data_IF_806892163195
#
_entry.id   IF_806892163195
#
_cell.length_a   1.000
_cell.length_b   1.000
_cell.length_c   1.000
_cell.angle_alpha   90.00
_cell.angle_beta   90.00
_cell.angle_gamma   90.00
#
_symmetry.space_group_name_H-M   'P 1'
#
loop_
_entity.id
_entity.type
_entity.pdbx_description
1 polymer ?
#
# COMPACT_ATOMS: atom_id res chain seq x y z
N UNK A 1 0.92 -0.79 20.54
CA UNK A 1 1.15 -2.27 20.64
C UNK A 1 2.14 -1.94 21.84
N UNK A 2 2.96 -3.22 22.23
CA UNK A 2 3.98 -2.97 23.66
C UNK A 2 5.31 -2.73 22.78
N UNK A 3 5.51 -2.46 21.50
CA UNK A 3 6.80 -1.82 20.86
C UNK A 3 6.79 -0.56 20.61
N UNK A 4 5.49 0.36 20.76
CA UNK A 4 5.35 1.70 20.68
C UNK A 4 5.14 2.14 22.05
N UNK A 5 4.50 1.16 22.89
CA UNK A 5 5.08 1.89 24.87
C UNK A 5 6.28 1.83 24.93
N UNK A 6 6.75 0.98 24.74
CA UNK A 6 8.71 0.78 24.91
C UNK A 6 9.05 1.50 24.20
N UNK A 7 9.20 1.78 22.73
CA UNK A 7 9.78 3.47 22.47
C UNK A 7 9.54 4.58 23.20
N UNK A 8 8.46 4.96 23.27
CA UNK A 8 7.66 5.92 23.97
C UNK A 8 8.61 6.42 25.59
N UNK A 9 9.28 4.89 25.97
CA UNK A 9 9.71 4.69 27.56
C UNK A 9 10.99 4.43 27.61
N UNK A 10 11.73 4.53 25.93
CA UNK A 10 13.26 4.33 25.81
C UNK A 10 13.32 3.01 25.91
N UNK A 11 12.77 1.57 26.30
CA UNK A 11 12.93 0.71 26.43
C UNK A 11 12.76 -0.79 25.01
N UNK A 12 14.11 -1.46 25.06
CA UNK A 12 14.12 -3.19 24.75
C UNK A 12 12.99 -3.88 24.43
N UNK A 13 12.27 -4.68 23.99
CA UNK A 13 12.22 -4.27 22.11
C UNK A 13 11.40 -2.88 21.88
N UNK A 14 11.89 -1.98 21.04
CA UNK A 14 10.71 -0.65 21.18
C UNK A 14 11.58 -0.03 19.99
N UNK A 15 12.10 0.62 21.24
CA UNK A 15 13.68 1.44 21.22
C UNK A 15 14.01 1.66 19.76
N UNK A 16 14.21 2.41 18.96
CA UNK A 16 14.50 2.86 17.62
C UNK A 16 13.61 2.22 16.57
N UNK A 17 11.96 1.29 17.02
CA UNK A 17 11.46 0.88 16.18
C UNK A 17 10.45 1.50 15.19
N UNK A 18 10.51 3.25 15.53
CA UNK A 18 9.60 3.47 14.78
C UNK A 18 10.14 4.78 14.26
N UNK A 19 9.42 5.65 13.10
CA UNK A 19 10.62 6.28 12.76
C UNK A 19 10.12 7.83 13.23
N UNK A 20 11.04 8.17 13.92
CA UNK A 20 11.09 9.94 14.15
C UNK A 20 11.58 10.43 13.34
N UNK A 21 10.91 11.90 12.81
CA UNK A 21 11.23 12.73 11.86
C UNK A 21 11.30 14.47 12.29
N UNK A 22 12.51 14.76 12.29
CA UNK A 22 12.64 16.29 12.06
C UNK A 22 11.13 17.64 11.79
N UNK A 23 9.87 18.15 12.53
CA UNK A 23 9.41 18.73 11.38
C UNK A 23 9.74 20.05 10.74
N UNK A 24 11.14 20.48 10.77
CA UNK A 24 11.67 21.10 9.77
C UNK A 24 12.20 21.03 8.68
N UNK A 25 12.00 18.95 8.13
CA UNK A 25 12.68 19.04 7.01
C UNK A 25 11.43 19.01 6.16
N UNK A 26 12.03 19.22 5.12
CA UNK A 26 10.74 19.05 3.70
C UNK A 26 10.14 17.82 3.56
N UNK A 27 9.36 17.52 3.52
CA UNK A 27 8.33 16.21 3.20
C UNK A 27 7.18 16.34 1.73
N UNK A 28 7.48 17.81 1.02
CA UNK A 28 6.41 17.84 0.17
C UNK A 28 6.35 16.74 -0.97
N UNK A 29 7.50 16.20 -1.17
CA UNK A 29 7.71 15.07 -2.24
C UNK A 29 7.42 13.27 -1.61
N UNK A 30 6.49 13.24 -0.21
CA UNK A 30 6.32 12.00 0.15
C UNK A 30 5.13 12.15 -0.72
N UNK A 31 4.69 10.50 -0.98
CA UNK A 31 3.36 10.30 -1.81
C UNK A 31 3.06 9.97 -0.51
N UNK A 32 1.20 10.11 -0.19
CA UNK A 32 0.54 9.66 0.73
C UNK A 32 -0.72 9.48 0.66
N UNK A 33 -1.29 7.96 0.72
CA UNK A 33 -2.75 7.79 0.36
C UNK A 33 -4.04 8.43 1.43
N UNK A 34 -3.48 10.01 2.45
CA UNK A 34 -4.88 10.24 3.13
C UNK A 34 -3.73 11.76 3.00
N UNK A 35 -4.97 13.05 3.92
CA UNK A 35 -4.90 14.47 3.95
C UNK A 35 -4.69 14.24 5.44
N UNK A 36 -4.54 13.92 5.77
CA UNK A 36 -4.19 14.02 7.31
C UNK A 36 -2.71 14.50 7.27
N UNK A 37 -2.33 15.15 8.08
CA UNK A 37 -0.70 15.31 8.52
C UNK A 37 0.01 14.23 8.99
N UNK A 38 1.35 14.28 8.02
CA UNK A 38 2.36 13.23 8.27
C UNK A 38 3.18 12.83 9.61
N UNK A 39 3.62 13.96 10.01
CA UNK A 39 3.78 14.15 11.32
C UNK A 39 2.93 13.83 12.63
N UNK A 40 3.01 12.96 13.95
CA UNK A 40 2.25 12.67 14.53
C UNK A 40 3.66 13.55 16.28
N UNK A 41 3.15 14.66 17.24
CA UNK A 41 3.72 15.26 18.05
C UNK A 41 3.14 13.45 18.91
N UNK A 42 4.41 12.95 19.83
CA UNK A 42 4.53 12.21 21.01
C UNK A 42 5.29 12.26 22.01
N UNK A 43 4.69 12.54 23.34
CA UNK A 43 5.99 12.59 24.66
C UNK A 43 6.49 11.13 24.84
N UNK A 44 8.10 11.05 24.75
CA UNK A 44 9.03 9.90 25.16
C UNK A 44 9.50 10.50 26.44
N UNK A 45 9.85 9.59 26.84
CA UNK A 45 11.01 9.29 28.09
C UNK A 45 11.97 10.78 27.85
N UNK A 46 12.19 10.68 26.87
CA UNK A 46 13.80 12.07 26.11
C UNK A 46 12.91 13.39 25.79
N UNK A 47 11.66 13.33 25.89
CA UNK A 47 11.02 14.90 25.60
C UNK A 47 9.83 14.42 24.47
N UNK A 48 9.24 15.89 23.78
CA UNK A 48 8.08 16.01 23.08
C UNK A 48 9.44 14.94 21.38
N UNK A 49 8.72 14.56 20.93
CA UNK A 49 9.28 13.98 19.72
C UNK A 49 8.02 13.56 18.42
N UNK A 50 8.70 14.10 17.36
CA UNK A 50 7.44 13.52 16.43
C UNK A 50 7.64 12.13 15.76
N UNK A 51 6.81 11.69 15.33
CA UNK A 51 7.01 10.27 14.76
C UNK A 51 5.63 10.29 13.26
N UNK A 52 6.09 9.52 12.67
CA UNK A 52 5.57 9.34 10.99
C UNK A 52 5.15 8.32 10.78
N UNK A 53 3.82 9.08 10.30
CA UNK A 53 2.65 8.67 9.86
C UNK A 53 1.83 8.21 8.56
N UNK A 54 2.21 7.26 7.77
CA UNK A 54 1.80 7.37 6.46
C UNK A 54 0.17 7.58 6.19
N UNK A 55 -0.21 6.51 7.00
CA UNK A 55 -1.59 6.38 6.75
C UNK A 55 -2.60 7.31 7.86
N UNK A 56 -2.45 6.95 9.36
CA UNK A 56 -3.46 7.85 10.01
C UNK A 56 -2.13 8.09 11.67
N UNK A 57 -2.56 8.71 12.80
CA UNK A 57 -2.05 9.31 13.56
C UNK A 57 -1.68 7.95 15.13
N UNK A 58 -2.91 6.93 14.18
CA UNK A 58 -3.09 5.70 15.40
C UNK A 58 -1.97 4.51 14.96
N UNK A 59 -1.90 5.12 13.43
CA UNK A 59 -0.88 3.74 12.84
C UNK A 59 0.52 4.76 12.28
N UNK A 60 1.41 4.28 13.45
CA UNK A 60 2.89 5.01 13.27
C UNK A 60 4.13 4.14 12.65
N UNK A 61 4.52 4.77 11.72
CA UNK A 61 5.38 3.83 10.60
C UNK A 61 6.76 3.06 11.56
N UNK A 62 6.93 1.73 10.97
CA UNK A 62 7.96 0.84 11.39
C UNK A 62 9.36 1.55 10.40
N UNK A 63 9.83 1.48 11.46
CA UNK A 63 11.92 1.81 10.83
C UNK A 63 12.21 0.49 10.01
N UNK A 64 11.92 0.51 9.08
CA UNK A 64 13.06 -0.90 8.27
C UNK A 64 14.04 -0.73 8.23
N UNK A 65 14.74 0.57 8.45
CA UNK A 65 16.32 0.18 8.65
C UNK A 65 17.12 -0.27 9.59
N UNK A 66 16.25 -0.29 10.82
CA UNK A 66 16.31 -0.98 11.88
C UNK A 66 16.35 -2.26 11.38
N UNK A 67 17.20 -3.20 11.61
CA UNK A 67 17.19 -4.84 11.45
C UNK A 67 16.59 -5.85 11.94
N UNK A 68 16.54 -5.24 13.05
CA UNK A 68 16.15 -6.03 14.50
C UNK A 68 14.60 -5.50 14.33
N UNK A 69 13.64 -4.60 13.83
CA UNK A 69 12.58 -4.42 12.82
C UNK A 69 11.87 -5.58 12.17
N UNK A 70 12.79 -6.02 10.95
CA UNK A 70 12.65 -7.19 10.29
C UNK A 70 12.68 -8.31 11.05
N UNK A 71 13.68 -8.60 11.93
CA UNK A 71 13.47 -9.68 12.26
C UNK A 71 12.00 -10.32 13.25
N UNK A 72 11.73 -9.10 13.77
CA UNK A 72 10.71 -9.54 14.98
C UNK A 72 9.09 -9.48 13.49
N UNK A 73 9.55 -8.82 12.63
CA UNK A 73 8.20 -9.67 11.39
C UNK A 73 8.25 -10.40 11.01
N UNK A 74 9.66 -11.15 10.64
CA UNK A 74 9.66 -12.79 10.11
C UNK A 74 9.73 -13.57 11.47
N UNK A 75 9.70 -12.98 12.77
CA UNK A 75 8.98 -13.99 13.99
C UNK A 75 7.33 -14.03 14.17
N UNK A 76 6.77 -12.72 13.20
CA UNK A 76 5.36 -12.73 13.19
C UNK A 76 5.07 -13.39 12.03
N UNK A 77 5.94 -13.12 10.82
CA UNK A 77 5.29 -14.78 9.74
C UNK A 77 5.26 -15.95 10.69
N UNK A 78 6.50 -16.10 10.98
CA UNK A 78 6.98 -17.21 11.38
C UNK A 78 5.77 -18.12 12.18
N UNK A 79 4.79 -17.16 12.99
CA UNK A 79 3.95 -17.45 14.16
C UNK A 79 2.63 -18.08 12.86
N UNK A 80 2.50 -17.11 11.70
CA UNK A 80 1.15 -17.47 11.09
C UNK A 80 1.78 -18.36 10.22
N UNK A 81 3.07 -19.55 9.87
CA UNK A 81 2.91 -20.12 9.54
C UNK A 81 3.03 -21.44 10.31
N UNK A 82 3.32 -21.53 11.44
CA UNK A 82 3.09 -22.28 12.23
C UNK A 82 1.81 -22.66 13.16
N UNK A 83 0.86 -21.46 12.71
CA UNK A 83 -0.85 -21.60 12.75
C UNK A 83 -1.32 -22.47 11.26
N UNK A 84 -0.52 -22.85 10.78
CA UNK A 84 -0.81 -23.28 9.55
C UNK A 84 -1.46 -22.05 8.51
N UNK A 85 -1.33 -21.34 8.41
CA UNK A 85 -1.43 -19.92 7.17
C UNK A 85 -0.59 -20.43 6.23
N UNK A 86 -1.19 -20.45 5.07
CA UNK A 86 -0.63 -20.45 3.83
C UNK A 86 -0.29 -19.85 2.71
N UNK A 87 -1.21 -18.68 2.94
CA UNK A 87 -1.33 -17.24 2.37
C UNK A 87 -1.19 -15.95 2.79
N UNK A 88 0.14 -15.54 3.09
CA UNK A 88 0.70 -14.10 3.15
C UNK A 88 -0.14 -12.94 2.56
N UNK A 89 -0.83 -11.68 3.12
CA UNK A 89 -0.77 -10.81 2.15
C UNK A 89 -0.09 -9.62 3.01
N UNK A 90 0.94 -8.95 2.24
CA UNK A 90 1.63 -7.49 2.33
C UNK A 90 0.65 -6.76 2.24
N UNK A 91 0.04 -5.98 3.51
CA UNK A 91 -0.46 -4.81 3.12
C UNK A 91 -0.19 -3.60 3.39
N UNK A 92 0.20 -2.84 2.23
CA UNK A 92 0.32 -1.23 1.97
C UNK A 92 2.06 -1.24 1.60
N UNK A 93 2.33 -2.29 1.35
CA UNK A 93 3.84 -2.72 1.12
C UNK A 93 4.73 -2.07 0.93
N UNK A 94 4.14 -1.00 -0.52
CA UNK A 94 4.36 -0.16 -1.90
C UNK A 94 5.68 1.10 -0.39
N UNK A 95 4.76 1.03 0.60
CA UNK A 95 5.07 2.02 1.50
C UNK A 95 6.12 1.53 2.56
N UNK A 96 6.49 0.63 2.99
CA UNK A 96 7.85 -0.15 3.92
C UNK A 96 8.63 1.00 4.07
N UNK A 97 9.34 1.35 3.08
CA UNK A 97 10.95 2.08 3.78
C UNK A 97 10.65 3.43 3.25
N UNK A 98 11.75 4.37 4.12
CA UNK A 98 11.23 5.96 4.67
C UNK A 98 12.55 6.09 4.26
N UNK A 99 12.51 7.28 3.37
CA UNK A 99 13.87 8.06 3.54
C UNK A 99 13.47 9.99 3.41
N UNK A 100 13.59 10.09 3.94
CA UNK A 100 13.82 12.20 3.98
C UNK A 100 14.29 12.17 2.51
N UNK A 101 13.20 13.59 1.73
CA UNK A 101 13.50 13.74 0.50
C UNK A 101 13.54 12.78 -0.81
N UNK A 102 13.00 11.96 -0.07
CA UNK A 102 12.32 10.88 -1.56
C UNK A 102 10.65 10.82 -1.53
N UNK A 103 10.16 9.84 -2.42
CA UNK A 103 8.58 9.90 -2.48
C UNK A 103 8.48 8.70 -1.43
N UNK A 104 9.05 8.08 -0.67
CA UNK A 104 8.87 7.41 0.44
C UNK A 104 7.66 6.48 -0.42
N UNK A 105 7.85 5.74 -1.41
CA UNK A 105 6.91 4.57 -1.75
C UNK A 105 7.60 4.12 -3.22
N UNK A 106 7.47 2.32 -3.25
CA UNK A 106 8.64 1.76 -4.00
C UNK A 106 10.24 1.52 -4.45
N UNK A 107 10.39 2.33 -2.39
CA UNK A 107 11.33 2.11 -2.88
C UNK A 107 12.56 0.64 -2.85
N UNK A 108 13.80 0.77 -3.67
CA UNK A 108 14.56 -0.50 -3.54
C UNK A 108 14.94 -1.22 -2.66
N UNK A 109 14.75 -0.27 -1.55
CA UNK A 109 14.97 -1.26 -0.36
C UNK A 109 13.34 -2.07 0.34
N UNK A 110 12.12 -1.15 0.07
CA UNK A 110 11.53 -1.79 0.00
C UNK A 110 10.69 -3.48 -0.93
N UNK A 111 11.48 -3.39 -1.83
CA UNK A 111 11.79 -4.60 -3.06
C UNK A 111 12.48 -5.33 -2.14
N UNK A 112 13.56 -5.05 -1.94
CA UNK A 112 14.46 -5.72 -1.25
C UNK A 112 13.88 -6.58 -0.27
N UNK A 113 12.88 -6.12 0.49
CA UNK A 113 12.31 -6.44 1.74
C UNK A 113 11.65 -7.95 1.61
N UNK A 114 11.18 -7.58 0.44
CA UNK A 114 9.87 -8.56 -0.58
C UNK A 114 10.31 -9.63 -0.76
N UNK A 115 11.48 -9.36 -1.59
CA UNK A 115 12.51 -10.74 -1.93
C UNK A 115 13.08 -11.42 -0.58
N UNK A 116 13.80 -10.95 -0.24
CA UNK A 116 14.16 -11.60 0.96
C UNK A 116 12.96 -12.22 1.90
N UNK A 117 11.89 -11.37 2.36
CA UNK A 117 10.92 -12.53 2.51
C UNK A 117 10.34 -13.68 1.73
N UNK A 118 10.14 -13.34 0.26
CA UNK A 118 10.07 -14.27 -0.43
C UNK A 118 10.96 -15.85 -0.48
N UNK A 119 12.28 -15.24 -0.62
CA UNK A 119 13.42 -16.16 -0.81
C UNK A 119 13.20 -17.06 0.67
N UNK A 120 12.79 -16.67 1.84
CA UNK A 120 12.72 -17.23 2.82
C UNK A 120 11.69 -18.22 3.31
N UNK A 121 10.63 -17.50 2.71
CA UNK A 121 9.02 -18.64 2.27
C UNK A 121 9.84 -19.77 1.63
N UNK A 122 10.30 -19.75 0.10
CA UNK A 122 10.68 -20.64 -0.47
C UNK A 122 11.58 -21.67 -0.31
N UNK A 123 12.43 -21.24 0.76
CA UNK A 123 13.19 -21.77 1.43
C UNK A 123 12.81 -22.73 2.89
N UNK A 124 11.58 -22.38 3.56
CA UNK A 124 11.75 -22.73 4.77
C UNK A 124 10.13 -23.20 5.24
N UNK A 125 9.07 -22.56 3.94
CA UNK A 125 7.79 -22.53 4.03
C UNK A 125 7.51 -23.21 2.44
N UNK A 126 8.28 -24.29 1.84
CA UNK A 126 7.65 -24.32 0.47
C UNK A 126 6.25 -24.28 -0.21
N UNK A 127 5.74 -23.69 -1.00
CA UNK A 127 3.83 -24.12 -0.94
C UNK A 127 2.96 -22.32 -0.43
N UNK A 128 3.99 -21.67 0.27
CA UNK A 128 3.23 -20.43 0.84
C UNK A 128 2.91 -19.28 0.00
N UNK A 129 2.27 -18.84 -0.22
CA UNK A 129 1.89 -17.90 -1.17
C UNK A 129 2.12 -16.61 -0.95
N UNK A 130 3.06 -15.35 -1.46
CA UNK A 130 2.81 -13.96 -0.99
C UNK A 130 2.50 -13.05 -1.83
N UNK A 131 1.40 -12.41 -1.50
CA UNK A 131 0.68 -11.37 -2.26
C UNK A 131 1.24 -10.35 -1.66
N UNK A 132 1.34 -9.17 -2.26
CA UNK A 132 1.43 -8.04 -2.43
C UNK A 132 0.14 -6.76 -2.51
N UNK A 133 0.05 -5.82 -1.48
CA UNK A 133 -1.20 -5.00 -1.63
C UNK A 133 -0.35 -3.26 -1.92
N UNK A 134 -0.89 -3.02 -3.31
CA UNK A 134 -0.58 -2.12 -3.69
C UNK A 134 -1.16 -0.72 -4.87
N UNK A 135 -2.02 -0.40 -3.95
CA UNK A 135 -3.09 0.32 -4.76
C UNK A 135 -2.48 1.84 -5.27
N UNK A 136 -2.05 1.30 -6.78
CA UNK A 136 -0.95 2.33 -7.18
C UNK A 136 -1.15 2.12 -8.70
N UNK A 137 -0.44 2.89 -9.85
CA UNK A 137 -0.93 2.18 -11.26
C UNK A 137 -0.39 1.48 -11.77
N UNK A 138 -0.58 0.96 -12.45
CA UNK A 138 -0.69 -0.63 -13.02
C UNK A 138 0.93 -0.78 -12.96
N UNK A 139 1.96 -0.22 -14.25
CA UNK A 139 3.22 -0.27 -14.24
C UNK A 139 3.47 -0.70 -12.65
N UNK A 140 3.88 0.02 -11.70
CA UNK A 140 4.49 0.55 -10.42
C UNK A 140 3.61 -0.96 -9.68
N UNK A 141 2.39 -1.42 -9.77
CA UNK A 141 2.08 -2.46 -9.33
C UNK A 141 2.58 -3.82 -9.79
N UNK A 142 2.86 -3.93 -11.11
CA UNK A 142 2.73 -4.81 -11.48
C UNK A 142 4.97 -4.95 -11.21
N UNK A 143 5.68 -4.20 -10.70
CA UNK A 143 7.19 -4.13 -10.54
C UNK A 143 7.11 -5.03 -9.73
N UNK A 144 6.30 -5.06 -8.75
CA UNK A 144 5.89 -6.45 -7.12
C UNK A 144 6.48 -7.48 -8.12
N UNK A 145 6.09 -8.54 -8.49
CA UNK A 145 6.92 -9.48 -9.31
C UNK A 145 7.96 -9.58 -9.36
N UNK A 146 8.98 -8.40 -9.34
CA UNK A 146 10.44 -8.65 -9.67
C UNK A 146 10.57 -9.79 -10.92
N UNK A 147 11.64 -9.96 -10.88
CA UNK A 147 12.33 -11.03 -11.54
C UNK A 147 11.58 -12.63 -11.22
N UNK A 148 10.19 -12.87 -11.23
CA UNK A 148 9.72 -14.00 -10.63
C UNK A 148 9.86 -14.08 -8.94
N UNK A 149 10.73 -13.74 -8.39
CA UNK A 149 11.32 -13.81 -6.91
C UNK A 149 10.92 -12.34 -5.95
N UNK A 150 9.86 -12.49 -6.00
CA UNK A 150 8.93 -11.30 -4.97
C UNK A 150 7.84 -11.76 -5.00
N UNK A 151 6.47 -10.67 -5.24
CA UNK A 151 5.11 -11.77 -4.66
C UNK A 151 4.85 -13.31 -5.87
N UNK A 152 4.20 -14.19 -5.45
CA UNK A 152 3.53 -15.11 -6.23
C UNK A 152 2.19 -14.16 -6.93
N UNK A 153 1.64 -13.18 -6.29
CA UNK A 153 -0.05 -12.60 -6.34
C UNK A 153 0.62 -11.71 -6.57
N UNK A 154 0.05 -10.42 -7.38
CA UNK A 154 -0.23 -9.08 -7.51
C UNK A 154 -1.94 -9.18 -7.51
N UNK A 155 -2.33 -7.91 -6.98
CA UNK A 155 -3.70 -7.59 -7.11
C UNK A 155 -4.13 -6.92 -8.78
N UNK A 156 -5.01 -7.09 -9.15
CA UNK A 156 -5.18 -6.03 -10.09
C UNK A 156 -6.04 -5.15 -10.36
N UNK A 157 -5.62 -4.25 -9.44
CA UNK A 157 -6.31 -3.35 -9.06
C UNK A 157 -7.07 -2.36 -9.99
N UNK A 158 -6.28 -2.21 -11.61
CA UNK A 158 -7.09 -1.41 -12.90
C UNK A 158 -8.24 -2.02 -13.31
N UNK A 159 -8.66 -3.52 -12.85
CA UNK A 159 -10.04 -4.00 -13.18
C UNK A 159 -11.09 -3.26 -12.19
N UNK A 160 -11.29 -3.07 -10.95
CA UNK A 160 -12.06 -2.42 -10.25
C UNK A 160 -12.61 -1.15 -10.64
N UNK A 161 -11.67 0.07 -11.03
CA UNK A 161 -12.41 1.15 -11.58
C UNK A 161 -12.96 0.99 -12.85
N UNK A 162 -12.43 0.21 -13.73
CA UNK A 162 -12.19 0.07 -15.31
C UNK A 162 -13.84 -0.93 -15.49
N UNK A 163 -13.97 -1.37 -14.91
CA UNK A 163 -15.40 -2.23 -14.44
C UNK A 163 -16.54 -1.09 -14.36
N UNK A 164 -16.07 -0.64 -13.00
CA UNK A 164 -17.17 0.39 -12.31
C UNK A 164 -17.57 1.66 -13.71
N UNK A 165 -16.32 2.23 -14.21
CA UNK A 165 -16.83 3.01 -15.62
C UNK A 165 -18.00 1.96 -16.80
N UNK A 166 -17.17 1.35 -17.26
CA UNK A 166 -17.58 0.27 -18.25
C UNK A 166 -19.24 -0.01 -17.72
N UNK A 167 -19.72 -0.33 -16.71
CA UNK A 167 -21.00 -0.54 -16.30
C UNK A 167 -22.24 0.62 -16.26
N UNK A 168 -21.36 1.71 -15.66
CA UNK A 168 -21.92 2.74 -15.27
C UNK A 168 -22.41 4.12 -17.09
N UNK A 169 -21.10 3.33 -17.78
CA UNK A 169 -21.14 4.31 -18.89
C UNK A 169 -21.65 3.79 -20.25
N UNK A 170 -21.92 2.60 -20.19
CA UNK A 170 -22.08 1.69 -20.98
C UNK A 170 -21.82 0.97 -22.09
N UNK A 171 -19.58 1.59 -22.47
CA UNK A 171 -18.94 1.31 -22.92
C UNK A 171 -17.69 0.84 -22.19
N UNK A 172 -17.36 -0.78 -22.95
CA UNK A 172 -15.95 -1.43 -22.38
C UNK A 172 -14.46 -0.95 -23.06
N UNK A 173 -14.36 -0.06 -23.78
CA UNK A 173 -13.47 0.49 -24.43
C UNK A 173 -12.07 0.99 -23.78
N UNK A 174 -12.21 1.09 -22.53
CA UNK A 174 -10.99 0.82 -21.65
C UNK A 174 -10.46 0.26 -20.88
N UNK A 175 -11.49 -0.49 -20.56
CA UNK A 175 -11.48 -1.90 -20.01
C UNK A 175 -11.22 -2.82 -21.49
N UNK A 176 -11.61 -2.98 -22.41
CA UNK A 176 -10.76 -3.77 -23.28
C UNK A 176 -9.40 -3.68 -23.58
N UNK A 177 -9.15 -2.31 -23.85
CA UNK A 177 -8.10 -2.14 -23.63
C UNK A 177 -6.78 -2.28 -23.09
N UNK A 178 -7.25 -1.80 -21.68
CA UNK A 178 -6.52 -2.56 -20.91
C UNK A 178 -5.96 -4.22 -20.39
N UNK A 179 -6.96 -4.93 -20.54
CA UNK A 179 -6.78 -5.85 -20.75
C UNK A 179 -6.41 -6.73 -21.61
N UNK A 180 -6.60 -5.87 -23.11
CA UNK A 180 -5.26 -5.89 -24.13
C UNK A 180 -3.63 -6.06 -24.17
N UNK A 181 -3.70 -4.97 -22.72
CA UNK A 181 -2.61 -4.57 -22.67
C UNK A 181 -1.66 -4.89 -21.26
N UNK A 182 -2.78 -6.21 -21.04
CA UNK A 182 -1.53 -6.64 -20.02
C UNK A 182 -1.06 -7.54 -20.14
N UNK A 183 0.51 -7.96 -19.89
CA UNK A 183 1.02 -8.94 -19.83
C UNK A 183 0.74 -10.20 -19.01
N UNK A 184 1.35 -11.49 -19.74
CA UNK A 184 0.77 -12.65 -19.12
C UNK A 184 1.44 -12.69 -17.90
N UNK A 185 1.05 -13.35 -16.88
CA UNK A 185 2.00 -13.36 -15.76
C UNK A 185 3.21 -14.01 -15.79
N UNK A 186 3.80 -13.57 -15.09
CA UNK A 186 5.06 -14.36 -14.96
C UNK A 186 5.02 -15.81 -14.17
N UNK A 187 5.96 -16.88 -14.83
CA UNK A 187 5.85 -18.47 -14.32
C UNK A 187 6.11 -18.48 -12.79
N UNK A 188 5.24 -18.89 -12.50
CA UNK A 188 4.34 -19.17 -11.07
C UNK A 188 3.90 -18.03 -10.40
N UNK A 189 3.57 -17.22 -11.06
CA UNK A 189 3.03 -15.86 -10.77
C UNK A 189 1.23 -15.77 -11.01
N UNK A 190 1.16 -15.14 -10.63
CA UNK A 190 -0.76 -14.72 -11.31
C UNK A 190 -1.24 -13.07 -10.47
N UNK A 191 -2.56 -12.87 -11.17
CA UNK A 191 -2.90 -11.89 -10.89
C UNK A 191 -4.46 -12.37 -10.12
N UNK A 192 -4.33 -11.30 -8.44
CA UNK A 192 -5.67 -11.90 -7.78
C UNK A 192 -7.15 -10.74 -8.57
N UNK A 193 -7.69 -10.67 -9.74
CA UNK A 193 -9.03 -10.22 -9.98
C UNK A 193 -9.83 -10.15 -8.91
N UNK A 194 -10.39 -8.91 -8.85
CA UNK A 194 -11.29 -8.09 -7.75
C UNK A 194 -11.79 -7.30 -8.25
N UNK A 195 -13.33 -6.87 -7.62
CA UNK A 195 -14.25 -5.84 -8.24
C UNK A 195 -14.21 -4.84 -7.11
N UNK A 196 -13.90 -4.96 -6.14
CA UNK A 196 -13.70 -4.18 -4.62
C UNK A 196 -13.41 -5.12 -3.51
N UNK A 197 -13.05 -3.89 -2.89
CA UNK A 197 -12.43 -4.73 -1.43
C UNK A 197 -13.28 -3.80 -0.41
N UNK A 198 -12.67 -4.34 1.13
CA UNK A 198 -13.18 -3.88 2.20
C UNK A 198 -12.88 -1.87 2.34
N UNK A 199 -11.67 -1.56 1.41
CA UNK A 199 -11.41 -0.09 1.32
C UNK A 199 -12.32 0.57 0.01
N UNK A 200 -13.22 -0.58 -0.91
CA UNK A 200 -13.93 -0.05 -1.85
C UNK A 200 -13.22 -0.21 -3.19
N UNK A 201 -13.20 0.55 -4.16
CA UNK A 201 -12.29 0.71 -5.69
C UNK A 201 -11.41 2.04 -5.46
N UNK A 202 -10.39 1.28 -5.50
CA UNK A 202 -8.95 2.26 -5.46
C UNK A 202 -9.35 3.18 -7.05
N UNK A 203 -8.94 4.08 -7.08
CA UNK A 203 -9.03 5.76 -8.11
C UNK A 203 -7.25 5.47 -8.89
N UNK A 204 -6.52 5.26 -8.14
CA UNK A 204 -5.02 5.59 -8.75
C UNK A 204 -4.85 4.45 -9.92
N UNK A 205 -5.07 3.09 -9.46
CA UNK A 205 -5.13 2.49 -10.33
C UNK A 205 -5.89 2.66 -12.04
N UNK A 206 -6.27 4.04 -12.06
CA UNK A 206 -7.40 4.21 -13.02
C UNK A 206 -6.47 5.08 -13.80
N UNK A 207 -5.48 5.76 -13.03
CA UNK A 207 -4.85 7.11 -14.08
C UNK A 207 -3.94 7.16 -15.17
N UNK A 208 -4.56 7.01 -15.85
CA UNK A 208 -3.49 7.57 -17.51
C UNK A 208 -4.29 6.41 -18.19
N UNK A 209 -4.91 5.62 -17.34
CA UNK A 209 -6.23 4.56 -18.31
C UNK A 209 -7.16 5.31 -18.59
N UNK A 210 -8.48 6.29 -17.39
CA UNK A 210 -9.32 7.43 -17.75
C UNK A 210 -8.55 8.47 -17.55
N UNK A 211 -9.40 9.65 -18.69
CA UNK A 211 -9.01 10.65 -18.20
C UNK A 211 -9.21 11.19 -17.32
N UNK A 212 -8.86 12.72 -16.53
CA UNK A 212 -9.36 13.97 -15.62
C UNK A 212 -10.94 13.71 -15.15
N UNK A 213 -11.51 13.89 -16.80
CA UNK A 213 -13.29 13.75 -16.64
C UNK A 213 -13.83 13.38 -16.33
N UNK A 214 -12.98 11.88 -17.10
CA UNK A 214 -13.83 10.49 -17.04
C UNK A 214 -13.93 9.86 -15.52
N UNK A 215 -12.67 9.97 -14.77
CA UNK A 215 -12.18 9.92 -13.35
C UNK A 215 -13.50 10.69 -12.78
N UNK A 216 -13.85 11.65 -12.68
CA UNK A 216 -14.45 13.20 -12.35
C UNK A 216 -15.74 12.55 -12.36
N UNK A 217 -16.16 12.21 -13.37
CA UNK A 217 -17.68 11.55 -13.60
C UNK A 217 -17.77 10.47 -13.16
N UNK A 218 -17.16 9.44 -13.35
CA UNK A 218 -17.00 8.60 -12.24
C UNK A 218 -17.11 8.71 -10.29
N UNK A 219 -16.66 9.65 -10.41
CA UNK A 219 -16.87 9.89 -8.63
C UNK A 219 -18.14 10.81 -8.54
N UNK A 220 -18.50 11.85 -9.22
CA UNK A 220 -20.00 12.21 -9.29
C UNK A 220 -20.91 11.54 -8.95
N UNK A 221 -20.91 10.36 -10.14
CA UNK A 221 -21.98 9.22 -10.29
C UNK A 221 -21.79 8.19 -8.89
N UNK A 222 -20.82 7.82 -8.12
CA UNK A 222 -20.70 7.24 -7.27
C UNK A 222 -21.02 7.82 -6.16
N UNK A 223 -20.75 9.20 -5.73
CA UNK A 223 -21.28 10.19 -4.79
C UNK A 223 -23.03 10.14 -4.53
N UNK A 224 -23.60 10.64 -5.95
CA UNK A 224 -25.07 10.17 -6.01
C UNK A 224 -25.87 9.31 -5.95
N UNK A 225 -25.24 8.05 -5.91
CA UNK A 225 -25.61 6.65 -5.19
C UNK A 225 -25.32 6.94 -3.84
N UNK A 226 -24.79 7.38 -3.22
CA UNK A 226 -24.56 7.35 -1.37
C UNK A 226 -23.23 7.03 -1.20
N UNK A 227 -22.34 6.25 -2.19
CA UNK A 227 -21.14 6.25 -2.30
C UNK A 227 -20.20 7.05 -1.11
N UNK A 228 -19.21 7.08 -0.51
CA UNK A 228 -17.95 8.08 0.42
C UNK A 228 -17.25 7.85 -1.14
N UNK A 229 -16.39 9.05 -0.99
CA UNK A 229 -15.06 9.63 -1.58
C UNK A 229 -13.77 9.49 -0.48
N UNK A 230 -13.10 8.91 -0.15
CA UNK A 230 -11.59 8.99 0.22
C UNK A 230 -10.55 9.68 -0.72
N UNK A 231 -9.73 10.45 0.17
CA UNK A 231 -9.43 11.87 -0.95
C UNK A 231 -7.69 11.18 -0.34
N UNK A 232 -6.91 11.89 -1.09
CA UNK A 232 -5.25 11.62 -1.08
C UNK A 232 -5.10 13.11 -1.25
N UNK A 233 -3.64 13.87 -0.51
CA UNK A 233 -3.37 15.07 -0.81
C UNK A 233 -2.01 14.67 -1.73
N UNK A 234 -2.10 15.86 -2.81
CA UNK A 234 -1.21 15.81 -4.25
C UNK A 234 0.14 17.04 -3.57
N UNK A 235 1.41 16.88 -4.25
CA UNK A 235 2.41 17.74 -3.81
C UNK A 235 1.72 19.05 -4.90
N UNK A 236 2.05 20.50 -3.42
CA UNK A 236 0.90 21.61 -3.86
C UNK A 236 -0.72 21.55 -3.30
N UNK A 237 -0.88 20.58 -2.54
CA UNK A 237 -1.99 20.64 -1.62
C UNK A 237 -3.66 20.63 -1.84
N UNK A 238 -3.41 20.10 -3.34
CA UNK A 238 -4.60 19.77 -3.70
C UNK A 238 -5.12 17.80 -3.90
N UNK A 239 -6.57 17.89 -3.16
CA UNK A 239 -6.75 16.75 -3.52
C UNK A 239 -7.19 15.76 -4.21
N UNK A 240 -6.98 14.62 -4.62
CA UNK A 240 -7.77 13.70 -5.43
C UNK A 240 -8.42 12.41 -4.74
N UNK A 241 -9.06 12.08 -5.40
CA UNK A 241 -10.19 10.88 -5.21
C UNK A 241 -9.20 9.51 -4.82
N UNK A 242 -8.78 8.91 -3.89
CA UNK A 242 -8.52 7.80 -3.71
C UNK A 242 -8.92 6.48 -3.73
N UNK A 243 -9.86 6.31 -2.81
CA UNK A 243 -10.75 4.83 -3.18
C UNK A 243 -12.26 5.77 -3.03
N UNK A 244 -13.31 4.96 -3.92
CA UNK A 244 -14.39 5.01 -3.93
C UNK A 244 -15.13 3.81 -2.75
N UNK A 245 -15.96 4.36 -1.84
CA UNK A 245 -16.54 3.50 -0.84
C UNK A 245 -17.79 3.15 -1.29
N UNK A 246 -17.69 2.40 -2.01
CA UNK A 246 -19.30 1.70 -2.33
C UNK A 246 -18.67 0.46 -2.55
N UNK A 247 -20.02 -0.91 -2.41
CA UNK A 247 -19.67 -2.14 -3.10
C UNK A 247 -20.35 -1.72 -4.77
N UNK A 248 -19.83 -2.62 -5.40
CA UNK A 248 -19.91 -3.02 -6.79
C UNK A 248 -21.71 -2.97 -7.19
N UNK A 249 -22.30 -3.25 -5.98
CA UNK A 249 -23.72 -3.70 -6.66
C UNK A 249 -24.77 -3.61 -5.45
N UNK A 250 -24.12 -2.64 -4.98
CA UNK A 250 -24.67 -2.07 -3.34
C UNK A 250 -25.72 -0.37 -4.29
#
# INVERSE_FOLDING_TARGET
SNWFKNFLDGKSPGEGFFIEADPSNDYSQVVRPRTSPLLAEVETQRGPSHVWCTFSHDQVDLNFADPRVLIEILKVIRHYLDAGISILRLDAVAYLWKKPDHSCIHAEETHAVVRLIRLLLDQFAPGTLLITETNVPNQENLSYFGNCNEAHVVYNFSLAPLLAHALLTGTSCHLKTWMMSMPPAPPSCTYLNFTASHDGIGMRPAEGLLSDEEQHELVTTIESFGGKISRRSLPGGEEKAYELNISLFD
#
